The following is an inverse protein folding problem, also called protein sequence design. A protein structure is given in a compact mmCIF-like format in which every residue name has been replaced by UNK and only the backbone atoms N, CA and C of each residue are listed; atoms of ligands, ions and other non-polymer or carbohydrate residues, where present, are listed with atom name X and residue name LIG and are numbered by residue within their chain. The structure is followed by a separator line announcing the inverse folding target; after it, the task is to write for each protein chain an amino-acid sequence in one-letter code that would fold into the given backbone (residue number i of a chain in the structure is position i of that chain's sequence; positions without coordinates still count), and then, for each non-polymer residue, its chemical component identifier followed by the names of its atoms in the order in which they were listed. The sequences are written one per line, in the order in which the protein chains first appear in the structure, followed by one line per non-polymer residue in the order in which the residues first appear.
data_IF_289270222030
#
_entry.id   IF_289270222030
#
_cell.length_a   1.000
_cell.length_b   1.000
_cell.length_c   1.000
_cell.angle_alpha   90.00
_cell.angle_beta   90.00
_cell.angle_gamma   90.00
#
_symmetry.space_group_name_H-M   'P 1'
#
loop_
_entity.id
_entity.type
_entity.pdbx_description
1 polymer ?
#
# COMPACT_ATOMS: atom_id res chain seq x y z
N UNK A 1 -32.30 -54.66 -25.53
CA UNK A 1 -33.45 -54.04 -25.37
C UNK A 1 -33.78 -53.02 -24.60
N UNK A 2 -34.21 -51.79 -24.56
CA UNK A 2 -35.09 -50.57 -23.81
C UNK A 2 -34.54 -50.01 -22.95
N UNK A 3 -33.75 -48.45 -22.62
CA UNK A 3 -34.51 -47.55 -23.00
C UNK A 3 -35.36 -46.86 -21.53
N UNK A 4 -34.90 -45.65 -21.51
CA UNK A 4 -34.88 -45.07 -20.03
C UNK A 4 -34.61 -43.49 -20.01
N UNK A 5 -35.55 -42.43 -20.69
CA UNK A 5 -35.35 -41.04 -20.84
C UNK A 5 -36.28 -40.87 -19.55
N UNK A 6 -35.56 -39.76 -18.51
CA UNK A 6 -36.29 -39.12 -17.71
C UNK A 6 -35.21 -37.04 -17.20
N UNK A 7 -35.98 -36.61 -17.58
CA UNK A 7 -35.71 -34.94 -17.47
C UNK A 7 -36.44 -35.18 -15.92
N UNK A 8 -36.18 -33.99 -15.06
CA UNK A 8 -36.78 -33.36 -14.14
C UNK A 8 -36.28 -32.32 -14.12
N UNK A 9 -37.39 -31.11 -15.21
CA UNK A 9 -37.25 -29.41 -14.65
C UNK A 9 -38.26 -29.33 -13.53
N UNK A 10 -37.71 -28.92 -12.18
CA UNK A 10 -38.10 -27.79 -11.62
C UNK A 10 -38.02 -26.21 -10.98
N UNK A 11 -38.65 -25.59 -11.61
CA UNK A 11 -37.92 -24.15 -11.50
C UNK A 11 -39.34 -23.47 -10.67
N UNK A 12 -38.11 -22.55 -10.20
CA UNK A 12 -39.40 -20.91 -8.99
C UNK A 12 -38.94 -21.16 -7.89
N UNK A 13 -39.45 -20.14 -6.77
CA UNK A 13 -38.46 -18.70 -6.78
C UNK A 13 -39.02 -18.60 -5.18
N UNK A 14 -37.65 -17.20 -4.75
CA UNK A 14 -38.31 -16.59 -3.42
C UNK A 14 -37.33 -15.20 -3.86
N UNK A 15 -38.30 -13.79 -4.26
CA UNK A 15 -38.21 -12.39 -4.12
C UNK A 15 -37.10 -11.86 -3.44
N UNK A 16 -36.45 -11.02 -4.25
CA UNK A 16 -35.27 -9.44 -4.57
C UNK A 16 -36.25 -8.91 -4.26
N UNK A 17 -36.74 -8.14 -3.06
CA UNK A 17 -37.87 -6.90 -3.34
C UNK A 17 -36.93 -5.85 -4.06
N UNK A 18 -36.88 -5.05 -5.05
CA UNK A 18 -36.30 -3.60 -5.69
C UNK A 18 -37.48 -3.34 -4.80
N UNK A 19 -36.73 -2.23 -3.79
CA UNK A 19 -37.86 -1.22 -3.96
C UNK A 19 -37.44 0.39 -4.24
N UNK A 20 -37.75 0.63 -5.08
CA UNK A 20 -37.65 2.27 -5.60
C UNK A 20 -38.59 2.45 -5.88
N UNK A 21 -38.35 4.11 -4.62
CA UNK A 21 -39.40 4.60 -4.43
C UNK A 21 -38.99 6.05 -5.36
N UNK A 22 -39.91 6.25 -6.26
CA UNK A 22 -40.09 7.62 -7.01
C UNK A 22 -41.60 7.43 -6.55
N UNK A 23 -42.02 8.84 -5.80
CA UNK A 23 -42.87 10.17 -6.21
C UNK A 23 -42.93 11.26 -6.73
N UNK A 24 -43.63 11.26 -8.09
CA UNK A 24 -43.88 12.43 -8.63
C UNK A 24 -44.72 13.54 -7.82
N UNK A 25 -44.47 14.71 -7.92
CA UNK A 25 -44.84 15.67 -8.82
C UNK A 25 -44.92 16.83 -8.99
N UNK A 26 -44.15 17.50 -9.89
CA UNK A 26 -44.81 18.79 -10.90
C UNK A 26 -44.94 20.25 -10.48
N UNK A 27 -43.60 20.92 -10.74
CA UNK A 27 -44.34 22.54 -11.23
C UNK A 27 -43.33 22.49 -12.48
N UNK A 28 -44.28 23.77 -13.54
CA UNK A 28 -43.59 23.52 -14.96
C UNK A 28 -42.84 25.17 -15.44
N UNK A 29 -42.18 25.07 -16.68
CA UNK A 29 -42.47 26.50 -17.28
C UNK A 29 -41.21 27.61 -16.82
N UNK A 30 -40.71 28.48 -17.28
CA UNK A 30 -41.22 29.07 -18.43
C UNK A 30 -39.55 29.43 -19.50
N UNK A 31 -39.33 28.68 -20.70
CA UNK A 31 -38.83 29.60 -22.17
C UNK A 31 -37.86 30.61 -21.71
N UNK A 32 -36.72 30.85 -22.71
CA UNK A 32 -35.76 31.71 -23.56
C UNK A 32 -34.70 30.92 -24.15
N UNK A 33 -35.16 30.94 -25.56
CA UNK A 33 -34.41 30.98 -26.63
C UNK A 33 -33.93 32.26 -27.11
N UNK A 34 -32.40 32.54 -27.23
CA UNK A 34 -32.33 33.18 -28.61
C UNK A 34 -31.18 32.72 -29.72
N UNK A 35 -30.82 32.92 -30.67
CA UNK A 35 -30.22 32.56 -31.94
C UNK A 35 -29.80 33.86 -32.66
N UNK A 36 -28.58 33.11 -33.51
CA UNK A 36 -28.02 33.58 -34.48
C UNK A 36 -26.97 34.61 -34.23
N UNK A 37 -25.39 34.18 -34.82
CA UNK A 37 -25.52 33.90 -36.49
C UNK A 37 -23.65 34.10 -36.48
N UNK A 38 -23.37 33.25 -37.86
CA UNK A 38 -22.19 33.11 -38.21
C UNK A 38 -21.84 34.78 -38.92
N UNK A 39 -20.48 35.31 -39.56
CA UNK A 39 -19.60 34.08 -40.81
C UNK A 39 -18.11 33.66 -40.67
N UNK A 40 -18.63 32.33 -41.68
CA UNK A 40 -17.29 31.73 -42.34
C UNK A 40 -16.26 32.81 -42.72
N UNK A 41 -14.98 32.61 -43.02
CA UNK A 41 -14.16 33.08 -43.94
C UNK A 41 -13.09 31.90 -44.11
N UNK A 42 -13.17 31.41 -45.03
CA UNK A 42 -12.38 30.66 -45.91
C UNK A 42 -11.19 30.71 -46.50
N UNK A 43 -10.10 29.66 -46.56
CA UNK A 43 -8.79 29.17 -48.11
C UNK A 43 -8.04 28.17 -47.07
N UNK A 44 -8.25 27.25 -47.86
CA UNK A 44 -7.21 26.45 -49.08
C UNK A 44 -5.55 26.91 -48.83
N UNK A 45 -4.97 26.00 -49.75
CA UNK A 45 -4.69 24.45 -49.88
C UNK A 45 -3.55 24.16 -49.65
N UNK A 46 -2.95 22.70 -50.05
CA UNK A 46 -1.20 22.65 -50.81
C UNK A 46 -0.38 21.76 -49.73
N UNK A 47 -0.87 20.49 -50.37
CA UNK A 47 0.22 19.46 -50.25
C UNK A 47 1.63 20.05 -50.66
N UNK A 48 2.62 19.08 -49.95
CA UNK A 48 3.23 18.19 -50.86
C UNK A 48 4.43 17.61 -49.72
N UNK A 49 4.62 16.36 -50.01
CA UNK A 49 5.12 14.77 -49.51
C UNK A 49 6.46 15.53 -50.56
N UNK A 50 7.45 14.47 -49.83
CA UNK A 50 8.80 13.94 -49.66
C UNK A 50 9.74 13.79 -49.48
N UNK A 51 10.07 12.80 -48.36
CA UNK A 51 11.01 12.01 -48.09
C UNK A 51 12.76 12.58 -48.04
N UNK A 52 13.43 11.67 -46.51
CA UNK A 52 14.72 10.74 -46.55
C UNK A 52 15.25 11.93 -45.41
N UNK A 53 15.76 11.21 -44.20
CA UNK A 53 16.76 10.54 -43.68
C UNK A 53 17.96 11.33 -43.43
N UNK A 54 18.32 11.51 -42.70
CA UNK A 54 20.17 11.19 -41.64
C UNK A 54 20.08 11.57 -40.72
N UNK A 55 20.89 10.94 -40.40
CA UNK A 55 20.68 10.99 -38.56
C UNK A 55 22.16 12.05 -38.13
N UNK A 56 23.07 12.14 -37.10
CA UNK A 56 23.67 13.13 -36.14
C UNK A 56 24.88 13.18 -36.26
N UNK A 57 25.96 14.61 -36.07
CA UNK A 57 26.82 14.95 -35.11
C UNK A 57 26.92 16.52 -34.97
N UNK A 58 27.65 16.65 -33.56
CA UNK A 58 28.46 18.27 -33.40
C UNK A 58 27.74 18.80 -32.49
N UNK A 59 27.82 19.26 -31.24
CA UNK A 59 28.62 19.69 -30.94
C UNK A 59 29.62 21.04 -30.64
N UNK A 60 29.31 22.37 -30.39
CA UNK A 60 30.01 22.91 -29.52
C UNK A 60 29.44 24.07 -29.05
N UNK A 61 30.07 24.96 -28.35
CA UNK A 61 29.38 25.75 -27.02
C UNK A 61 29.71 27.32 -27.37
N UNK A 62 29.16 28.28 -26.73
CA UNK A 62 28.83 29.41 -26.40
C UNK A 62 28.78 30.42 -27.43
N UNK A 63 27.56 31.63 -27.12
CA UNK A 63 27.70 32.75 -26.10
C UNK A 63 26.65 33.58 -25.79
N UNK A 64 27.05 34.15 -24.50
CA UNK A 64 25.53 35.02 -24.58
C UNK A 64 26.42 36.49 -24.56
N UNK A 65 25.39 37.35 -25.06
CA UNK A 65 25.58 38.40 -24.11
C UNK A 65 23.98 39.25 -24.09
N UNK A 66 24.37 40.04 -22.67
CA UNK A 66 22.76 40.57 -21.96
C UNK A 66 22.47 41.19 -22.41
N UNK A 67 20.99 41.66 -22.58
CA UNK A 67 20.68 43.35 -21.98
C UNK A 67 19.48 43.55 -21.04
N UNK A 68 19.37 44.43 -20.31
CA UNK A 68 18.58 44.76 -19.16
C UNK A 68 17.60 45.73 -19.72
N UNK A 69 16.42 45.39 -18.82
CA UNK A 69 15.67 46.96 -18.04
C UNK A 69 14.13 46.44 -17.76
N UNK A 70 13.69 47.26 -16.62
CA UNK A 70 13.88 48.03 -15.27
C UNK A 70 12.60 48.37 -14.86
N UNK A 71 11.84 48.01 -13.83
CA UNK A 71 11.20 48.85 -13.16
C UNK A 71 9.91 48.74 -13.32
N UNK A 72 8.70 48.80 -12.36
CA UNK A 72 8.43 49.66 -10.63
C UNK A 72 7.35 48.99 -10.14
N UNK A 73 7.31 49.22 -9.20
CA UNK A 73 5.96 49.09 -7.94
C UNK A 73 4.67 49.55 -7.93
N UNK A 74 4.11 49.04 -7.43
CA UNK A 74 2.35 49.43 -6.40
C UNK A 74 1.21 50.19 -6.77
N UNK A 75 0.64 50.57 -6.04
CA UNK A 75 -0.02 50.04 -4.87
C UNK A 75 -1.30 49.92 -4.96
N UNK A 76 -1.78 48.96 -3.64
CA UNK A 76 -3.27 48.51 -3.51
C UNK A 76 -3.90 50.26 -2.69
N UNK A 77 -5.49 50.63 -2.88
CA UNK A 77 -5.37 50.69 -1.67
C UNK A 77 -7.18 50.00 -1.58
N UNK A 78 -7.79 49.68 -0.66
CA UNK A 78 -8.56 49.73 0.91
C UNK A 78 -10.44 49.35 -0.06
N UNK A 79 -10.70 49.02 1.59
CA UNK A 79 -12.54 48.80 2.26
C UNK A 79 -13.06 49.65 2.04
N UNK A 80 -14.66 49.82 2.56
CA UNK A 80 -15.36 50.42 3.25
C UNK A 80 -16.20 49.45 3.89
N UNK A 81 -16.28 49.28 5.83
CA UNK A 81 -16.95 49.21 6.41
C UNK A 81 -18.52 50.07 6.58
N UNK A 82 -19.64 49.85 6.40
CA UNK A 82 -20.49 49.67 7.84
C UNK A 82 -22.35 49.74 7.64
N UNK A 83 -23.35 49.04 7.80
CA UNK A 83 -23.76 49.56 9.54
C UNK A 83 -24.95 48.37 9.47
N UNK A 84 -25.39 47.79 10.64
CA UNK A 84 -26.22 47.40 11.22
C UNK A 84 -28.50 47.86 10.86
N UNK A 85 -28.89 46.93 11.33
CA UNK A 85 -30.53 47.34 12.00
C UNK A 85 -31.66 46.03 12.30
N UNK A 86 -31.49 45.75 12.88
CA UNK A 86 -32.74 44.91 13.77
C UNK A 86 -33.54 43.79 13.77
N UNK A 87 -32.90 43.21 14.77
CA UNK A 87 -34.52 42.01 15.39
C UNK A 87 -36.01 42.41 15.13
N UNK A 88 -36.71 41.42 15.55
CA UNK A 88 -36.96 40.83 17.07
C UNK A 88 -37.61 39.64 17.51
N UNK A 89 -37.47 39.38 18.87
CA UNK A 89 -37.58 38.04 19.11
C UNK A 89 -39.73 38.45 20.29
N UNK A 90 -40.19 37.85 20.20
CA UNK A 90 -40.13 37.19 21.86
C UNK A 90 -41.09 35.58 21.79
N UNK A 91 -39.98 34.17 22.47
CA UNK A 91 -40.62 33.99 23.63
C UNK A 91 -42.06 33.46 24.17
N UNK A 92 -42.16 32.54 25.19
CA UNK A 92 -41.70 31.49 25.76
C UNK A 92 -42.22 29.93 25.94
N UNK A 93 -41.97 29.38 26.33
CA UNK A 93 -42.05 28.15 27.63
C UNK A 93 -43.29 26.83 27.75
N UNK A 94 -43.37 25.81 28.26
CA UNK A 94 -42.49 24.98 29.40
C UNK A 94 -42.27 23.80 28.49
N UNK A 95 -40.86 23.03 29.45
CA UNK A 95 -41.61 22.23 30.54
C UNK A 95 -41.52 20.89 30.21
N UNK A 96 -40.85 19.91 30.61
CA UNK A 96 -40.05 19.26 31.42
C UNK A 96 -39.20 17.94 31.06
N UNK A 97 -38.18 17.23 31.75
CA UNK A 97 -37.34 15.72 32.52
C UNK A 97 -37.99 14.67 32.26
N UNK A 98 -36.93 13.51 32.48
CA UNK A 98 -35.46 13.90 33.51
C UNK A 98 -34.83 13.03 32.27
N UNK A 99 -33.22 13.25 32.77
CA UNK A 99 -32.28 13.19 33.27
C UNK A 99 -31.78 11.70 33.41
N UNK A 100 -31.12 10.28 33.03
CA UNK A 100 -30.31 9.63 33.81
C UNK A 100 -29.21 9.99 33.78
N UNK A 101 -28.71 9.34 34.72
CA UNK A 101 -27.06 9.60 35.70
C UNK A 101 -26.08 9.12 34.54
N UNK A 102 -25.15 9.38 34.58
CA UNK A 102 -24.01 8.40 34.02
C UNK A 102 -23.30 7.61 35.33
N UNK A 103 -23.31 6.38 35.14
CA UNK A 103 -22.80 5.17 36.54
C UNK A 103 -21.67 5.97 36.19
N UNK A 104 -20.59 5.65 37.42
CA UNK A 104 -19.33 5.68 37.42
C UNK A 104 -18.83 4.41 37.16
N UNK A 105 -17.74 4.22 35.39
CA UNK A 105 -17.15 3.08 35.43
C UNK A 105 -16.09 3.36 35.90
N UNK A 106 -15.49 2.64 36.73
CA UNK A 106 -14.51 2.10 37.52
C UNK A 106 -13.07 2.47 36.55
N UNK A 107 -12.37 3.04 36.82
CA UNK A 107 -11.29 3.15 35.90
C UNK A 107 -10.46 1.94 36.03
N UNK A 108 -9.97 1.17 34.57
CA UNK A 108 -8.89 -0.03 35.00
C UNK A 108 -7.60 0.94 35.28
N UNK A 109 -6.78 0.42 36.14
CA UNK A 109 -5.72 1.11 35.95
C UNK A 109 -4.77 1.14 34.53
N UNK A 110 -4.16 2.39 34.71
CA UNK A 110 -3.40 2.73 33.96
C UNK A 110 -2.19 1.79 33.77
N UNK A 111 -1.96 0.76 33.28
CA UNK A 111 -0.54 0.18 32.85
C UNK A 111 0.42 1.50 32.59
N UNK A 112 1.06 1.65 33.94
CA UNK A 112 2.30 2.37 33.52
C UNK A 112 3.61 1.17 33.04
N UNK A 113 3.35 1.79 31.70
CA UNK A 113 4.78 1.36 30.88
C UNK A 113 5.99 2.37 31.54
N UNK A 114 6.93 1.90 32.33
CA UNK A 114 8.15 2.37 32.92
C UNK A 114 9.10 2.57 31.90
N UNK A 115 8.96 3.45 30.82
CA UNK A 115 9.62 3.58 29.81
C UNK A 115 11.66 3.75 30.21
N UNK A 116 12.11 3.01 30.37
CA UNK A 116 13.07 2.95 30.74
C UNK A 116 13.81 3.40 29.84
N UNK A 117 14.76 4.43 29.27
CA UNK A 117 15.61 5.00 28.83
C UNK A 117 16.73 4.66 28.78
N UNK A 118 17.15 4.17 27.93
CA UNK A 118 19.18 3.90 27.83
C UNK A 118 19.77 4.50 27.02
N UNK A 119 21.66 5.00 27.10
CA UNK A 119 22.25 5.56 26.16
C UNK A 119 22.69 4.37 25.38
N UNK A 120 22.49 4.62 23.98
CA UNK A 120 23.13 4.48 22.75
C UNK A 120 24.44 5.37 22.48
N UNK A 121 25.20 4.56 22.00
CA UNK A 121 26.47 5.03 21.25
C UNK A 121 26.75 4.89 19.57
N UNK A 122 26.18 6.12 18.85
CA UNK A 122 26.66 5.50 17.46
C UNK A 122 27.81 5.02 16.92
N UNK A 123 27.70 3.81 16.44
CA UNK A 123 28.81 3.66 15.49
C UNK A 123 28.91 3.51 13.86
N UNK A 124 29.93 3.44 13.55
CA UNK A 124 30.39 3.83 12.26
C UNK A 124 29.95 2.81 10.93
N UNK A 125 28.84 3.41 10.53
CA UNK A 125 28.00 2.55 9.72
C UNK A 125 26.46 2.33 10.38
N UNK A 126 26.25 2.93 11.29
CA UNK A 126 24.76 3.13 11.71
C UNK A 126 23.91 4.28 10.86
N UNK A 127 22.62 3.80 11.05
CA UNK A 127 21.40 5.09 10.91
C UNK A 127 20.40 4.72 11.82
N UNK A 128 19.59 6.37 11.76
CA UNK A 128 18.47 6.01 12.92
C UNK A 128 17.64 5.27 12.80
N UNK A 129 17.48 5.17 11.80
CA UNK A 129 16.27 3.70 11.58
C UNK A 129 17.13 2.39 12.10
N UNK A 130 18.08 1.70 11.81
CA UNK A 130 18.71 0.90 12.20
C UNK A 130 18.54 0.82 13.72
N UNK A 131 19.12 2.13 14.33
CA UNK A 131 19.13 2.40 15.93
C UNK A 131 17.58 2.18 16.16
N UNK A 132 17.05 3.09 16.06
CA UNK A 132 15.01 3.04 16.41
C UNK A 132 14.74 1.55 16.73
N UNK A 133 14.93 0.86 15.39
CA UNK A 133 14.39 -0.63 15.51
C UNK A 133 14.86 -1.75 16.10
N UNK A 134 16.20 -1.45 16.83
CA UNK A 134 17.43 -2.15 17.13
C UNK A 134 16.95 -1.80 18.99
N UNK A 135 16.73 -0.91 19.02
CA UNK A 135 15.81 -0.78 20.38
C UNK A 135 14.65 -0.51 20.41
N UNK A 136 13.51 -1.15 19.12
CA UNK A 136 12.22 -1.24 19.55
C UNK A 136 11.16 0.10 19.55
N UNK A 137 12.28 1.32 18.77
CA UNK A 137 11.58 2.22 18.62
C UNK A 137 11.00 2.65 17.00
N UNK A 138 10.16 3.53 16.54
CA UNK A 138 10.20 3.84 15.27
C UNK A 138 11.03 4.66 15.35
N UNK A 139 11.45 5.12 13.67
CA UNK A 139 12.09 6.31 13.58
C UNK A 139 11.60 7.77 13.42
N UNK A 140 10.73 7.78 13.80
CA UNK A 140 10.16 8.95 14.35
C UNK A 140 10.06 8.96 16.22
N UNK A 141 9.94 7.87 16.43
CA UNK A 141 10.10 7.81 18.17
C UNK A 141 11.36 8.01 18.46
N UNK A 142 12.47 7.09 17.81
CA UNK A 142 13.68 7.75 18.14
C UNK A 142 14.09 9.12 18.02
N UNK A 143 13.69 9.68 16.65
CA UNK A 143 13.77 11.33 16.22
C UNK A 143 13.08 12.53 17.37
N UNK A 144 12.24 11.77 17.90
CA UNK A 144 11.53 12.93 19.23
C UNK A 144 11.78 12.41 20.18
N UNK A 145 12.56 11.17 20.54
CA UNK A 145 13.12 11.20 22.06
C UNK A 145 14.28 11.82 21.96
N UNK A 146 15.04 11.90 21.15
CA UNK A 146 16.48 12.47 21.00
C UNK A 146 16.25 13.95 20.14
N UNK A 147 15.01 14.75 20.17
CA UNK A 147 15.27 15.72 19.73
C UNK A 147 15.95 15.80 18.08
N UNK A 148 16.16 15.41 17.33
CA UNK A 148 16.46 15.41 16.26
C UNK A 148 16.23 16.19 14.99
N UNK A 149 17.10 17.45 14.62
CA UNK A 149 16.42 18.23 13.76
C UNK A 149 16.82 17.77 12.19
N UNK A 150 18.33 16.96 11.96
CA UNK A 150 18.36 16.15 10.74
C UNK A 150 18.00 14.75 10.63
N UNK A 151 17.14 14.20 10.50
CA UNK A 151 17.64 12.75 10.70
C UNK A 151 18.47 11.83 9.68
N UNK A 152 18.74 12.59 8.82
CA UNK A 152 20.06 12.22 7.55
C UNK A 152 21.30 12.10 8.16
N UNK A 153 21.40 12.74 9.09
CA UNK A 153 22.89 13.56 9.54
C UNK A 153 22.56 12.57 11.64
N UNK A 154 23.80 11.78 11.42
CA UNK A 154 24.38 11.21 12.07
C UNK A 154 25.80 10.88 12.36
N UNK A 155 26.17 11.10 13.92
CA UNK A 155 27.93 10.86 13.74
C UNK A 155 28.43 9.74 15.13
N UNK A 156 29.39 8.56 14.11
CA UNK A 156 30.19 7.99 15.07
C UNK A 156 30.34 8.66 16.28
N UNK A 157 30.20 8.07 17.39
CA UNK A 157 29.92 8.79 18.83
C UNK A 157 29.15 9.41 19.74
N UNK A 158 28.19 10.04 18.65
CA UNK A 158 26.80 10.38 19.02
C UNK A 158 26.04 9.54 19.95
N UNK A 159 25.71 10.20 21.30
CA UNK A 159 24.80 9.58 22.44
C UNK A 159 23.43 9.96 22.08
N UNK A 160 22.75 8.89 21.33
CA UNK A 160 21.39 8.52 21.55
C UNK A 160 20.80 8.13 22.40
N UNK A 161 18.97 8.31 23.28
CA UNK A 161 18.38 7.96 23.78
C UNK A 161 17.48 6.92 23.43
N UNK A 162 17.71 5.39 24.13
CA UNK A 162 16.97 4.39 23.22
C UNK A 162 16.02 3.55 24.23
N UNK A 163 15.67 2.84 24.26
CA UNK A 163 14.65 2.05 24.63
C UNK A 163 15.60 0.86 25.76
N UNK A 164 15.66 0.65 27.05
CA UNK A 164 16.24 -0.05 27.59
C UNK A 164 16.19 -1.71 27.78
N UNK A 165 14.77 -1.75 27.30
CA UNK A 165 14.27 -2.96 27.86
C UNK A 165 13.76 -3.64 26.74
N UNK A 166 14.13 -3.61 25.38
CA UNK A 166 13.60 -4.67 24.31
C UNK A 166 15.11 -5.13 23.71
N UNK A 167 16.11 -5.21 23.68
CA UNK A 167 17.33 -5.54 23.02
C UNK A 167 16.74 -7.23 23.34
N UNK A 168 16.00 -7.55 22.28
CA UNK A 168 15.97 -9.63 21.57
C UNK A 168 17.34 -9.59 21.14
N UNK A 169 18.04 -10.00 21.85
CA UNK A 169 19.14 -10.74 21.28
C UNK A 169 19.01 -12.23 20.35
N UNK A 170 18.81 -11.59 18.85
CA UNK A 170 18.41 -12.49 17.58
C UNK A 170 19.64 -13.75 17.82
N UNK A 171 20.44 -13.90 18.33
CA UNK A 171 21.57 -15.16 17.88
C UNK A 171 20.82 -16.31 19.01
N UNK A 172 20.00 -15.94 19.63
CA UNK A 172 19.31 -16.72 20.99
C UNK A 172 18.75 -17.39 20.08
N UNK A 173 17.95 -17.05 19.41
CA UNK A 173 16.50 -17.32 18.25
C UNK A 173 17.09 -18.50 17.24
N UNK A 174 16.21 -19.35 17.34
CA UNK A 174 16.59 -19.94 16.02
C UNK A 174 16.28 -19.21 14.49
N UNK A 175 17.32 -19.98 13.82
CA UNK A 175 17.54 -19.28 13.11
C UNK A 175 17.41 -21.03 11.28
N UNK A 176 16.45 -22.01 12.04
CA UNK A 176 15.98 -22.59 11.44
C UNK A 176 15.11 -22.63 10.33
N UNK A 177 15.44 -22.30 8.81
CA UNK A 177 15.20 -22.08 7.93
C UNK A 177 13.61 -22.80 7.66
N UNK A 178 12.67 -22.52 7.19
CA UNK A 178 11.19 -22.88 7.24
C UNK A 178 10.77 -22.07 5.84
N UNK A 179 9.73 -23.15 5.32
CA UNK A 179 8.97 -22.51 4.19
C UNK A 179 7.88 -23.74 4.10
N UNK A 180 6.52 -23.48 2.94
CA UNK A 180 5.71 -24.69 2.78
C UNK A 180 5.65 -23.93 1.00
N UNK A 181 4.87 -25.11 0.60
CA UNK A 181 4.43 -24.75 -0.24
C UNK A 181 2.71 -25.13 -0.27
N UNK A 182 2.19 -24.52 -1.17
CA UNK A 182 0.56 -24.40 -1.31
C UNK A 182 0.19 -26.24 -1.30
N UNK A 183 -0.88 -26.04 -0.68
CA UNK A 183 -1.26 -28.09 -1.21
C UNK A 183 -2.96 -27.61 -1.71
N UNK A 184 -3.19 -27.89 -2.69
CA UNK A 184 -4.34 -27.81 -3.02
C UNK A 184 -5.60 -28.89 -2.27
N UNK A 185 -6.13 -28.39 -0.98
CA UNK A 185 -7.15 -29.75 -0.86
C UNK A 185 -7.68 -30.67 -1.35
N UNK A 186 -8.12 -32.09 -0.76
CA UNK A 186 -8.33 -32.62 -1.65
C UNK A 186 -9.60 -33.64 -0.60
N UNK A 187 -10.93 -33.45 -1.76
CA UNK A 187 -11.50 -33.41 -2.99
C UNK A 187 -11.02 -31.48 -3.33
N UNK A 188 -10.94 -31.20 -4.21
CA UNK A 188 -11.08 -29.54 -5.03
C UNK A 188 -12.49 -29.48 -4.06
N UNK A 189 -12.44 -27.67 -4.08
CA UNK A 189 -13.62 -27.58 -4.29
C UNK A 189 -14.65 -27.45 -3.43
N UNK A 190 -14.48 -28.03 -2.35
CA UNK A 190 -15.07 -27.82 -0.89
C UNK A 190 -14.86 -26.46 -0.19
N UNK A 191 -15.56 -26.10 0.85
CA UNK A 191 -15.81 -25.10 1.60
C UNK A 191 -14.76 -25.56 3.03
N UNK A 192 -13.68 -25.73 2.49
CA UNK A 192 -12.62 -25.56 3.30
C UNK A 192 -11.66 -24.91 3.40
N UNK A 193 -10.98 -24.46 4.41
CA UNK A 193 -9.55 -23.12 3.98
C UNK A 193 -8.52 -24.00 3.95
N UNK A 194 -7.28 -23.65 3.39
CA UNK A 194 -6.22 -24.13 3.60
C UNK A 194 -5.83 -24.26 4.79
N UNK A 195 -4.81 -25.66 4.50
CA UNK A 195 -4.01 -25.86 5.93
C UNK A 195 -2.68 -25.97 5.55
N UNK A 196 -2.10 -25.71 6.58
CA UNK A 196 -0.16 -25.50 6.45
C UNK A 196 0.12 -26.69 7.42
N UNK A 197 1.44 -27.25 7.88
CA UNK A 197 2.14 -28.38 9.22
C UNK A 197 2.35 -27.45 10.13
N UNK A 198 1.60 -28.13 11.16
CA UNK A 198 0.93 -27.37 12.37
C UNK A 198 2.08 -27.14 13.44
N UNK A 199 3.28 -26.70 13.58
CA UNK A 199 4.62 -26.93 14.08
C UNK A 199 5.22 -25.02 13.20
N UNK A 200 4.68 -25.11 11.76
CA UNK A 200 5.07 -23.63 10.80
C UNK A 200 3.38 -22.48 11.57
N UNK A 201 2.40 -23.47 11.55
CA UNK A 201 1.24 -22.41 11.51
C UNK A 201 1.15 -22.15 13.51
N UNK A 202 2.00 -22.27 14.55
CA UNK A 202 2.44 -22.32 15.86
C UNK A 202 3.57 -20.81 15.85
N UNK A 203 4.52 -21.40 14.75
CA UNK A 203 5.24 -20.25 14.99
C UNK A 203 4.86 -19.27 14.15
N UNK A 204 4.24 -19.16 13.11
CA UNK A 204 3.25 -17.94 12.52
C UNK A 204 2.02 -17.24 13.68
N UNK A 205 1.54 -18.08 13.94
CA UNK A 205 0.90 -17.23 15.21
C UNK A 205 1.50 -16.46 15.93
N UNK A 206 2.28 -17.36 16.75
CA UNK A 206 2.92 -16.28 17.83
C UNK A 206 3.73 -15.13 17.40
N UNK A 207 4.26 -15.18 16.02
CA UNK A 207 5.55 -13.99 15.39
C UNK A 207 4.21 -13.07 14.76
N UNK A 208 2.66 -13.08 15.39
CA UNK A 208 2.09 -12.41 14.03
C UNK A 208 1.51 -12.70 12.47
N UNK A 209 2.55 -13.34 12.21
CA UNK A 209 2.58 -13.36 10.74
C UNK A 209 0.99 -13.81 10.30
N UNK A 210 1.09 -13.22 8.92
CA UNK A 210 -0.68 -13.08 8.59
C UNK A 210 -0.08 -14.59 6.89
N UNK A 211 -1.34 -15.48 6.83
CA UNK A 211 -0.81 -16.40 5.71
C UNK A 211 -2.85 -16.77 5.43
N UNK A 212 -3.82 -16.85 6.86
CA UNK A 212 -4.81 -16.56 6.53
C UNK A 212 -5.54 -15.60 7.84
N UNK A 213 -6.58 -14.92 7.14
CA UNK A 213 -7.31 -14.28 8.35
C UNK A 213 -8.25 -14.78 8.97
N UNK A 214 -8.83 -14.46 10.39
CA UNK A 214 -9.38 -15.27 10.90
C UNK A 214 -11.32 -15.45 9.65
N UNK A 215 -11.60 -16.61 9.94
CA UNK A 215 -12.94 -16.52 9.11
C UNK A 215 -13.54 -15.58 9.70
N UNK A 216 -14.51 -15.07 8.83
CA UNK A 216 -15.36 -14.11 8.71
C UNK A 216 -16.79 -14.76 7.93
N UNK A 217 -18.04 -13.98 8.15
CA UNK A 217 -19.72 -14.41 7.70
C UNK A 217 -19.32 -13.87 6.51
N UNK A 218 -18.27 -13.24 5.71
CA UNK A 218 -18.38 -12.90 4.44
C UNK A 218 -17.10 -13.66 3.51
N UNK A 219 -17.43 -14.44 2.63
CA UNK A 219 -16.35 -14.62 1.84
C UNK A 219 -15.37 -14.04 1.18
N UNK A 220 -14.03 -13.64 1.53
CA UNK A 220 -13.44 -12.43 1.49
C UNK A 220 -11.46 -13.30 0.87
N UNK A 221 -11.71 -12.98 -0.66
CA UNK A 221 -10.33 -13.31 -1.01
C UNK A 221 -9.05 -11.78 -0.78
N UNK A 222 -8.28 -11.80 -0.79
CA UNK A 222 -7.16 -11.20 -0.45
C UNK A 222 -5.83 -11.25 -1.52
N UNK A 223 -5.85 -10.30 -2.85
CA UNK A 223 -4.82 -10.76 -4.10
C UNK A 223 -3.73 -10.06 -3.55
N UNK A 224 -2.76 -10.53 -3.38
CA UNK A 224 -1.49 -10.29 -3.54
C UNK A 224 -0.61 -10.76 -4.09
N UNK A 225 0.33 -9.50 -5.05
CA UNK A 225 1.59 -9.75 -6.02
C UNK A 225 3.08 -9.59 -5.47
N UNK A 226 3.83 -10.54 -6.09
CA UNK A 226 4.84 -10.61 -5.76
C UNK A 226 5.53 -9.67 -7.11
N UNK A 227 5.83 -8.66 -6.85
CA UNK A 227 6.39 -7.91 -8.29
C UNK A 227 7.74 -7.62 -8.10
N UNK A 228 8.75 -8.48 -9.05
CA UNK A 228 10.19 -8.25 -8.25
C UNK A 228 11.00 -7.50 -10.08
N UNK A 229 9.95 -7.76 -10.89
CA UNK A 229 10.41 -7.16 -12.06
C UNK A 229 9.03 -7.28 -13.42
N UNK A 230 9.03 -6.59 -14.19
CA UNK A 230 7.71 -6.10 -15.23
C UNK A 230 8.21 -7.68 -16.21
N UNK A 231 7.39 -7.90 -16.97
CA UNK A 231 7.40 -8.78 -17.93
C UNK A 231 6.33 -8.64 -18.94
N UNK A 232 6.38 -8.00 -20.36
CA UNK A 232 5.55 -7.58 -21.42
C UNK A 232 4.03 -6.97 -20.67
N UNK A 233 4.25 -6.17 -19.76
CA UNK A 233 3.18 -4.96 -19.53
C UNK A 233 1.77 -5.71 -18.45
N UNK A 234 2.53 -7.19 -18.19
CA UNK A 234 1.38 -7.64 -17.02
C UNK A 234 0.66 -7.05 -15.92
N UNK A 235 1.69 -6.29 -15.02
CA UNK A 235 1.55 -6.21 -13.96
C UNK A 235 0.83 -4.58 -14.36
N UNK A 236 0.96 -3.51 -15.55
CA UNK A 236 0.20 -2.63 -15.71
C UNK A 236 -1.12 -3.33 -16.46
N UNK A 237 -1.35 -4.43 -16.86
CA UNK A 237 -2.46 -5.13 -17.45
C UNK A 237 -3.37 -5.50 -15.93
N UNK A 238 -2.98 -5.79 -15.20
CA UNK A 238 -3.66 -5.99 -13.95
C UNK A 238 -3.77 -5.36 -13.27
N UNK A 239 -3.10 -3.92 -12.99
CA UNK A 239 -3.57 -2.23 -12.56
C UNK A 239 -5.19 -2.04 -13.24
N UNK A 240 -4.80 -2.34 -14.81
CA UNK A 240 -6.04 -1.82 -15.48
C UNK A 240 -7.10 -2.46 -15.34
N UNK A 241 -7.27 -3.78 -15.15
CA UNK A 241 -8.40 -4.81 -14.66
C UNK A 241 -9.45 -4.54 -13.38
N UNK A 242 -7.85 -4.00 -12.14
CA UNK A 242 -8.23 -4.33 -10.80
C UNK A 242 -8.73 -2.70 -10.85
N UNK A 243 -8.79 -1.89 -11.76
CA UNK A 243 -9.67 -0.30 -12.10
C UNK A 243 -10.66 -0.83 -12.33
N UNK A 244 -10.88 -1.32 -13.38
CA UNK A 244 -12.52 -1.87 -14.24
C UNK A 244 -12.69 -2.56 -13.23
N UNK A 245 -12.54 -3.48 -12.31
CA UNK A 245 -13.68 -4.21 -11.58
C UNK A 245 -13.60 -3.61 -9.93
N UNK A 246 -12.75 -2.46 -9.83
CA UNK A 246 -13.03 -1.56 -8.60
C UNK A 246 -12.43 -2.55 -7.61
N UNK A 247 -11.54 -2.92 -7.49
CA UNK A 247 -10.52 -3.82 -6.59
C UNK A 247 -9.29 -3.50 -6.09
N UNK A 248 -8.77 -3.53 -5.16
CA UNK A 248 -7.91 -2.95 -4.55
C UNK A 248 -6.73 -3.86 -4.78
N UNK A 249 -5.64 -4.43 -4.75
CA UNK A 249 -4.68 -5.61 -5.03
C UNK A 249 -3.71 -5.19 -3.70
N UNK A 250 -2.82 -6.23 -3.45
CA UNK A 250 -1.35 -5.78 -2.64
C UNK A 250 -0.14 -5.94 -3.35
N UNK A 251 0.93 -5.19 -3.73
CA UNK A 251 2.05 -5.50 -4.61
C UNK A 251 3.12 -5.84 -3.68
N UNK A 252 3.75 -6.83 -3.44
CA UNK A 252 5.14 -6.81 -2.77
C UNK A 252 6.36 -6.40 -3.86
N UNK A 253 6.92 -5.56 -3.80
CA UNK A 253 7.91 -4.62 -4.54
C UNK A 253 9.30 -4.83 -4.23
N UNK A 254 9.69 -5.43 -4.94
CA UNK A 254 11.83 -5.24 -4.95
C UNK A 254 12.54 -3.86 -4.87
N UNK A 255 13.50 -3.58 -4.64
CA UNK A 255 14.49 -2.87 -5.04
C UNK A 255 14.51 -2.47 -6.80
N UNK A 256 14.69 -3.88 -7.29
CA UNK A 256 14.80 -3.79 -8.87
C UNK A 256 13.45 -2.90 -9.72
N UNK A 257 12.07 -3.58 -9.18
CA UNK A 257 11.12 -2.80 -9.70
C UNK A 257 10.97 -1.46 -9.88
N UNK A 258 10.90 -0.96 -8.52
CA UNK A 258 11.40 0.46 -7.75
C UNK A 258 11.78 1.44 -8.82
N UNK A 259 13.49 0.37 -8.80
CA UNK A 259 14.29 1.17 -9.92
C UNK A 259 14.06 1.26 -11.21
N UNK A 260 13.62 0.25 -11.84
CA UNK A 260 13.78 0.40 -13.26
C UNK A 260 12.12 0.28 -14.00
N UNK A 261 11.23 0.18 -12.95
CA UNK A 261 9.50 0.98 -13.54
C UNK A 261 9.02 1.62 -12.64
N UNK A 262 9.66 2.80 -12.37
CA UNK A 262 8.93 3.89 -11.42
C UNK A 262 7.98 4.36 -11.98
N UNK A 263 7.39 4.22 -13.22
CA UNK A 263 5.95 4.85 -13.53
C UNK A 263 4.89 4.15 -12.76
N UNK A 264 4.85 2.70 -12.75
CA UNK A 264 4.06 1.67 -12.76
C UNK A 264 4.60 1.43 -11.08
N UNK A 265 5.25 1.54 -10.30
CA UNK A 265 5.42 1.73 -9.14
C UNK A 265 4.31 2.82 -8.20
N UNK A 266 4.33 4.46 -9.35
CA UNK A 266 3.52 5.47 -8.67
C UNK A 266 2.36 5.03 -8.59
N UNK A 267 1.97 4.56 -10.10
CA UNK A 267 0.38 3.93 -10.34
C UNK A 267 -0.05 2.94 -9.45
N UNK A 268 0.89 2.28 -9.03
CA UNK A 268 0.20 1.07 -7.56
C UNK A 268 -0.10 1.98 -6.34
N UNK A 269 0.23 3.12 -6.11
CA UNK A 269 0.10 3.98 -5.23
C UNK A 269 -1.12 4.55 -5.29
N UNK A 270 -0.89 5.37 -6.30
CA UNK A 270 -1.68 6.89 -7.04
C UNK A 270 -3.34 5.87 -7.12
N UNK A 271 -3.56 4.84 -7.94
CA UNK A 271 -4.84 3.91 -7.81
C UNK A 271 -5.46 3.24 -6.21
N UNK A 272 -4.39 4.01 -5.58
CA UNK A 272 -4.81 3.38 -4.21
C UNK A 272 -4.73 1.57 -3.62
N UNK A 273 -3.53 1.20 -4.53
CA UNK A 273 -3.16 -0.14 -3.72
C UNK A 273 -2.28 -0.30 -2.91
N UNK A 274 -2.06 -1.38 -2.41
CA UNK A 274 -1.06 -1.33 -1.00
C UNK A 274 0.36 -1.83 -1.57
N UNK A 275 0.97 -0.71 -1.09
CA UNK A 275 2.68 -1.15 -1.83
C UNK A 275 3.42 -1.77 -0.51
N UNK A 276 3.58 -2.96 -0.20
CA UNK A 276 4.39 -3.58 0.69
C UNK A 276 5.63 -3.91 0.19
N UNK A 277 6.92 -4.71 1.54
CA UNK A 277 7.93 -4.52 1.07
C UNK A 277 8.27 -6.31 0.55
N UNK A 278 8.89 -6.49 -0.58
CA UNK A 278 9.81 -7.50 -1.14
C UNK A 278 11.14 -7.67 -1.06
N UNK A 279 11.67 -6.78 -0.11
CA UNK A 279 13.41 -6.43 -0.32
C UNK A 279 14.25 -5.67 -1.26
N UNK A 280 15.09 -5.16 -1.15
CA UNK A 280 15.96 -4.40 -1.89
C UNK A 280 16.54 -5.64 -3.44
N UNK A 281 17.11 -6.65 -2.28
CA UNK A 281 17.85 -7.83 -3.26
C UNK A 281 16.98 -9.23 -3.86
N UNK A 282 15.53 -9.46 -2.82
CA UNK A 282 15.46 -10.40 -2.54
C UNK A 282 15.95 -11.51 -2.00
N UNK A 283 16.93 -11.20 -1.26
CA UNK A 283 17.88 -11.86 -0.62
C UNK A 283 17.07 -13.13 0.01
N UNK A 284 17.28 -14.34 0.36
CA UNK A 284 16.90 -15.32 1.47
C UNK A 284 16.86 -15.04 2.64
N UNK A 285 15.93 -14.59 3.59
CA UNK A 285 16.40 -13.87 5.06
C UNK A 285 17.17 -14.98 5.77
N UNK A 286 16.65 -16.38 6.12
CA UNK A 286 17.41 -17.49 6.88
C UNK A 286 18.91 -17.61 6.23
N UNK A 287 19.08 -17.54 5.18
CA UNK A 287 20.49 -17.66 4.66
C UNK A 287 21.18 -16.53 5.23
N UNK A 288 21.16 -15.60 4.57
CA UNK A 288 21.61 -14.16 4.96
C UNK A 288 21.76 -14.08 6.60
N UNK A 289 21.42 -14.16 7.25
CA UNK A 289 20.77 -14.32 8.89
C UNK A 289 21.86 -15.26 9.03
N UNK A 290 22.67 -15.98 8.58
CA UNK A 290 23.57 -16.96 9.13
C UNK A 290 25.10 -15.87 8.93
N UNK A 291 25.04 -14.88 7.79
CA UNK A 291 26.10 -14.36 7.86
C UNK A 291 25.97 -12.74 8.21
N UNK A 292 25.19 -12.24 8.23
CA UNK A 292 25.14 -10.76 8.66
C UNK A 292 23.36 -10.68 9.42
N UNK A 293 23.39 -9.81 10.43
CA UNK A 293 21.84 -9.37 10.88
C UNK A 293 21.54 -8.19 9.71
N UNK A 294 22.44 -7.29 9.67
CA UNK A 294 22.72 -5.56 8.91
C UNK A 294 22.70 -5.84 7.76
N UNK A 295 22.99 -6.59 7.16
CA UNK A 295 22.73 -7.28 5.16
C UNK A 295 21.08 -7.51 5.42
N UNK A 296 20.42 -8.46 6.45
CA UNK A 296 18.76 -8.31 6.32
C UNK A 296 18.19 -7.24 6.44
N UNK A 297 18.70 -6.20 7.44
CA UNK A 297 18.15 -5.10 7.87
C UNK A 297 18.30 -3.76 6.62
N UNK A 298 19.40 -3.75 6.26
CA UNK A 298 19.83 -2.89 5.01
C UNK A 298 18.98 -3.42 3.69
N UNK A 299 19.01 -4.61 3.31
CA UNK A 299 18.24 -5.16 2.74
C UNK A 299 16.90 -4.77 2.33
N UNK A 300 16.19 -4.65 3.57
CA UNK A 300 14.79 -4.56 4.25
C UNK A 300 14.73 -2.53 3.76
N UNK A 301 15.07 -2.24 4.29
CA UNK A 301 15.54 -0.64 4.89
C UNK A 301 15.86 0.34 3.23
N UNK A 302 16.74 -0.52 2.00
CA UNK A 302 17.08 0.28 1.81
C UNK A 302 15.56 0.56 0.14
N UNK A 303 15.32 -0.76 0.08
CA UNK A 303 13.70 -0.58 -0.49
C UNK A 303 12.94 0.47 0.44
N UNK A 304 12.65 0.59 1.43
CA UNK A 304 11.88 1.21 1.86
C UNK A 304 12.22 2.78 1.96
N UNK A 305 13.65 3.18 1.70
CA UNK A 305 13.92 4.67 1.04
C UNK A 305 14.03 4.71 -0.42
N UNK A 306 13.99 3.67 -1.18
CA UNK A 306 13.61 4.23 -2.61
C UNK A 306 12.15 4.17 -2.66
N UNK A 307 11.34 3.91 -2.09
CA UNK A 307 9.79 3.83 -2.10
C UNK A 307 9.41 5.61 -1.74
N UNK A 308 10.15 5.72 -0.19
CA UNK A 308 10.17 7.39 -0.06
C UNK A 308 10.82 8.38 -1.01
N UNK A 309 11.77 7.81 -1.55
CA UNK A 309 12.37 8.35 -2.50
C UNK A 309 11.69 8.94 -4.06
N UNK A 310 11.08 7.90 -4.06
CA UNK A 310 10.15 8.15 -5.52
C UNK A 310 8.97 8.25 -5.01
N UNK A 311 8.21 7.99 -4.31
CA UNK A 311 6.41 8.16 -3.68
C UNK A 311 6.59 9.42 -2.89
N UNK A 312 7.02 9.82 -1.98
CA UNK A 312 7.13 10.61 -0.68
C UNK A 312 6.23 9.55 0.04
N UNK A 313 6.23 8.38 0.28
CA UNK A 313 5.55 7.39 1.23
C UNK A 313 6.05 6.30 1.35
N UNK A 314 5.87 5.99 2.75
CA UNK A 314 6.57 4.54 3.42
C UNK A 314 5.72 3.75 2.64
N UNK A 315 6.32 2.09 2.22
CA UNK A 315 5.84 0.64 2.62
C UNK A 315 4.73 0.40 2.92
N UNK A 316 3.60 0.09 2.68
CA UNK A 316 2.91 -0.37 3.84
C UNK A 316 3.47 -1.47 5.07
N UNK A 317 3.41 -1.51 6.36
CA UNK A 317 4.26 -2.39 7.00
C UNK A 317 3.87 -4.18 6.79
N UNK A 318 3.94 -4.28 5.52
CA UNK A 318 3.86 -5.80 5.21
C UNK A 318 5.21 -6.51 4.53
N UNK A 319 5.71 -7.47 5.14
CA UNK A 319 6.74 -7.73 4.18
C UNK A 319 6.52 -9.07 4.03
N UNK A 320 7.02 -9.35 2.42
CA UNK A 320 6.91 -10.63 2.79
C UNK A 320 8.43 -11.61 2.08
N UNK A 321 8.65 -12.20 2.83
CA UNK A 321 10.03 -12.76 2.38
C UNK A 321 9.94 -13.71 1.02
N UNK A 322 11.69 -13.13 0.46
CA UNK A 322 11.78 -13.73 -0.58
C UNK A 322 11.77 -15.29 -0.66
N UNK A 323 11.31 -15.22 -1.84
CA UNK A 323 11.47 -17.37 -2.50
C UNK A 323 10.09 -17.79 -0.73
N UNK A 324 9.45 -17.53 -0.12
CA UNK A 324 8.52 -17.70 1.21
C UNK A 324 9.72 -17.78 2.44
N UNK A 325 11.04 -17.63 2.10
CA UNK A 325 12.48 -18.41 3.07
C UNK A 325 12.19 -17.68 4.20
N UNK A 326 11.34 -18.04 5.43
CA UNK A 326 11.70 -17.24 6.89
C UNK A 326 12.72 -18.52 7.95
N UNK A 327 12.30 -17.69 9.19
CA UNK A 327 12.89 -18.70 10.19
C UNK A 327 12.79 -17.61 11.63
N UNK A 328 12.20 -18.45 12.77
CA UNK A 328 11.94 -17.53 13.91
C UNK A 328 13.09 -15.93 14.37
N UNK A 329 14.22 -15.83 13.87
CA UNK A 329 14.61 -15.18 14.03
C UNK A 329 14.41 -14.26 13.11
N UNK A 330 14.07 -14.40 11.64
CA UNK A 330 13.59 -13.47 10.76
C UNK A 330 12.42 -13.10 11.07
N UNK A 331 11.53 -13.56 11.92
CA UNK A 331 10.10 -12.98 11.99
C UNK A 331 10.26 -12.20 13.37
N UNK A 332 11.31 -12.39 14.09
CA UNK A 332 11.10 -11.41 15.12
C UNK A 332 11.91 -10.26 14.53
N UNK A 333 12.86 -10.74 13.80
CA UNK A 333 13.51 -9.40 13.53
C UNK A 333 12.78 -8.43 12.84
N UNK A 334 11.64 -9.04 11.57
CA UNK A 334 10.52 -8.14 10.99
C UNK A 334 9.61 -7.51 11.98
N UNK A 335 9.29 -8.09 13.04
CA UNK A 335 8.62 -7.37 13.81
C UNK A 335 9.27 -6.00 14.69
N UNK A 336 10.62 -6.59 15.04
CA UNK A 336 11.22 -5.56 15.79
C UNK A 336 11.63 -4.24 14.22
N UNK A 337 11.44 -4.35 12.94
CA UNK A 337 11.62 -3.69 12.18
C UNK A 337 10.18 -2.95 11.98
N UNK A 338 8.92 -3.34 12.34
CA UNK A 338 8.19 -2.62 12.31
C UNK A 338 6.96 -3.04 11.28
N UNK A 339 7.55 -4.31 10.98
CA UNK A 339 7.03 -5.24 9.85
C UNK A 339 5.73 -6.08 10.29
N UNK A 340 4.74 -6.76 9.80
CA UNK A 340 4.51 -7.94 9.73
C UNK A 340 3.98 -8.89 8.62
N UNK A 341 5.11 -10.16 8.80
CA UNK A 341 5.25 -11.16 7.44
C UNK A 341 4.01 -11.74 6.99
N UNK A 342 4.05 -11.42 5.61
CA UNK A 342 2.62 -11.81 5.03
C UNK A 342 3.42 -13.21 3.59
N UNK A 343 2.38 -14.02 3.85
CA UNK A 343 2.82 -15.43 2.75
C UNK A 343 1.22 -15.23 2.25
N UNK A 344 1.05 -16.52 2.27
CA UNK A 344 -0.49 -17.24 1.36
C UNK A 344 -0.98 -18.24 1.85
N UNK A 345 -2.14 -18.71 1.43
CA UNK A 345 -2.61 -19.60 1.47
C UNK A 345 -3.19 -20.31 -0.14
N UNK A 346 -2.79 -19.38 -1.12
CA UNK A 346 -2.45 -19.90 -2.12
C UNK A 346 -1.48 -19.99 -3.10
N UNK A 347 -1.13 -20.55 -3.95
CA UNK A 347 0.21 -19.82 -4.83
C UNK A 347 -0.11 -20.84 -5.88
N UNK A 348 0.56 -20.98 -7.26
CA UNK A 348 1.02 -21.68 -8.67
C UNK A 348 2.02 -20.97 -9.21
N UNK A 349 2.85 -21.95 -9.71
CA UNK A 349 4.25 -21.45 -10.19
C UNK A 349 3.94 -20.62 -11.55
N UNK A 350 3.46 -19.40 -11.51
CA UNK A 350 3.22 -18.38 -12.18
C UNK A 350 4.32 -17.54 -12.44
N UNK A 351 5.36 -17.70 -12.01
CA UNK A 351 6.82 -16.98 -12.34
C UNK A 351 7.48 -17.83 -13.70
N UNK A 352 7.17 -19.17 -13.69
CA UNK A 352 7.95 -19.52 -14.49
C UNK A 352 7.65 -18.83 -16.25
N UNK A 353 8.57 -18.27 -16.75
CA UNK A 353 8.35 -17.67 -17.95
C UNK A 353 8.30 -18.74 -19.49
N UNK A 354 9.55 -20.09 -18.95
CA UNK A 354 9.20 -20.84 -20.38
C UNK A 354 8.06 -21.83 -20.22
N UNK A 355 7.07 -22.10 -18.70
CA UNK A 355 6.12 -23.16 -18.37
C UNK A 355 4.92 -22.54 -17.76
N UNK A 356 4.25 -21.48 -18.55
CA UNK A 356 3.35 -21.05 -18.34
C UNK A 356 1.98 -21.79 -18.33
N UNK A 357 0.75 -21.64 -17.43
CA UNK A 357 -0.35 -22.78 -17.77
C UNK A 357 -1.05 -21.68 -19.20
N UNK A 358 -1.95 -22.53 -20.21
CA UNK A 358 -3.14 -21.74 -20.34
C UNK A 358 -3.54 -20.88 -19.94
N UNK A 359 -4.16 -20.19 -20.49
CA UNK A 359 -5.01 -18.81 -19.41
C UNK A 359 -6.58 -19.73 -18.75
N UNK A 360 -6.96 -20.88 -19.47
CA UNK A 360 -8.24 -21.66 -19.01
C UNK A 360 -7.46 -22.73 -17.78
N UNK A 361 -6.30 -23.12 -18.31
CA UNK A 361 -5.99 -24.00 -17.23
C UNK A 361 -5.91 -23.62 -15.85
N UNK A 362 -5.16 -21.86 -15.81
CA UNK A 362 -4.69 -21.19 -14.98
C UNK A 362 -5.77 -20.33 -14.41
N UNK A 363 -7.07 -20.50 -15.21
CA UNK A 363 -8.77 -20.17 -14.26
C UNK A 363 -8.77 -21.24 -13.72
N UNK A 364 -9.36 -22.45 -14.18
CA UNK A 364 -9.45 -23.41 -13.57
C UNK A 364 -8.69 -23.86 -11.92
N UNK A 365 -7.58 -23.77 -12.26
CA UNK A 365 -6.44 -23.79 -10.94
C UNK A 365 -7.16 -22.86 -9.99
N UNK A 366 -7.26 -21.87 -10.36
CA UNK A 366 -7.49 -20.60 -9.29
C UNK A 366 -9.57 -21.07 -8.53
N UNK A 367 -9.87 -20.90 -9.04
CA UNK A 367 -11.82 -20.50 -9.36
C UNK A 367 -11.96 -22.49 -8.69
N UNK A 368 -11.00 -22.88 -9.04
CA UNK A 368 -11.64 -24.61 -9.03
C UNK A 368 -12.46 -24.64 -9.91
#
# INVERSE_FOLDING_TARGET
MKGGVMMWYRERPTIFRMTAFLICTSLMLLTGACMALIPTTTHESATQSLTTAVSPSGSTAESDPALSSESTREPDPTIPSETTTIMPTPEPTPTSSPSEEPVPTTASPAETETDTSAVYIVQAGDTLYQIAVRHGLTLSELITLNRISDPDLIYPGQSLLVRADQLIDLNTISNLARGWTYRAPSPLFQDIRATIPSDIESLLQRSAAIWQLPPTDIRTVYLTMDAGYEYHGNAASILTIAAEKNVHLTFFVTGSLIEHEPALVRRMVDEGHLVGNHTERHLNQPQTLQQSVDLVISDILTAEQRMIALTGQSLTPYLRPPSGAYSERSLVLLRQLGYQAVFWSFAYPDWQVDQQLDPQTAYDRIMG
#
